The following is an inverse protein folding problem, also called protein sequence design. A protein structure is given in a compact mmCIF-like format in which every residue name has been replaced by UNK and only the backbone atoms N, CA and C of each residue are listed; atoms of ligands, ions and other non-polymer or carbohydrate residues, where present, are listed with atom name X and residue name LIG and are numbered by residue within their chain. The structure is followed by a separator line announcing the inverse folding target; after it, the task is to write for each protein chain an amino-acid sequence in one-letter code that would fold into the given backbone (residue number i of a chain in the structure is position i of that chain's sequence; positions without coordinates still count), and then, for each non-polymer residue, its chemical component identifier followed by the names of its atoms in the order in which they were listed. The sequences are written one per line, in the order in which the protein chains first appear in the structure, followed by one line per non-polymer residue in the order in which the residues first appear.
data_IF_770276520478
#
_entry.id   IF_770276520478
#
_cell.length_a   1.000
_cell.length_b   1.000
_cell.length_c   1.000
_cell.angle_alpha   90.00
_cell.angle_beta   90.00
_cell.angle_gamma   90.00
#
_symmetry.space_group_name_H-M   'P 1'
#
loop_
_entity.id
_entity.type
_entity.pdbx_description
1 polymer ?
#
# COMPACT_ATOMS: atom_id res chain seq x y z
N UNK A 1 10.50 -24.48 4.87
CA UNK A 1 9.32 -24.13 4.12
C UNK A 1 8.32 -22.85 4.33
N UNK A 2 6.78 -23.64 5.47
CA UNK A 2 5.88 -22.36 6.07
C UNK A 2 6.77 -21.13 6.50
N UNK A 3 7.39 -21.70 7.85
CA UNK A 3 8.19 -20.25 8.32
C UNK A 3 9.23 -19.80 7.74
N UNK A 4 9.74 -19.92 6.61
CA UNK A 4 10.24 -18.90 5.69
C UNK A 4 9.53 -18.62 4.48
N UNK A 5 8.72 -19.03 4.60
CA UNK A 5 7.65 -18.21 3.49
C UNK A 5 6.99 -16.74 4.05
N UNK A 6 6.60 -17.06 5.10
CA UNK A 6 5.84 -15.97 6.16
C UNK A 6 7.25 -14.76 6.88
N UNK A 7 8.10 -15.28 6.77
CA UNK A 7 9.49 -14.56 6.80
C UNK A 7 9.62 -13.69 5.23
N UNK A 8 9.22 -14.20 4.41
CA UNK A 8 9.29 -13.85 2.77
C UNK A 8 8.10 -13.04 2.94
N UNK A 9 7.18 -12.86 3.50
CA UNK A 9 6.10 -12.15 3.26
C UNK A 9 6.35 -10.70 4.07
N UNK A 10 6.53 -10.90 5.80
CA UNK A 10 7.14 -9.80 6.20
C UNK A 10 8.09 -8.89 5.85
N UNK A 11 8.96 -9.58 5.01
CA UNK A 11 10.12 -8.81 4.53
C UNK A 11 9.70 -7.98 3.12
N UNK A 12 8.72 -8.98 2.50
CA UNK A 12 8.18 -8.32 1.46
C UNK A 12 7.35 -6.82 1.76
N UNK A 13 6.48 -7.22 2.75
CA UNK A 13 6.14 -5.44 3.67
C UNK A 13 7.27 -4.48 3.80
N UNK A 14 8.05 -4.81 4.46
CA UNK A 14 9.32 -3.89 4.72
C UNK A 14 10.09 -3.36 3.25
N UNK A 15 9.90 -3.91 3.05
CA UNK A 15 10.96 -3.57 1.22
C UNK A 15 10.15 -2.59 0.64
N UNK A 16 8.63 -2.53 0.60
CA UNK A 16 7.50 -1.52 0.14
C UNK A 16 8.11 -0.06 0.63
N UNK A 17 8.71 -0.38 1.89
CA UNK A 17 9.50 1.32 1.76
C UNK A 17 10.50 1.70 0.90
N UNK A 18 10.58 1.15 0.30
CA UNK A 18 11.72 1.37 -0.62
C UNK A 18 10.81 2.36 -1.96
N UNK A 19 9.65 2.23 -1.99
CA UNK A 19 9.05 2.43 -2.86
C UNK A 19 7.70 3.75 -2.58
N UNK A 20 7.68 4.56 -3.01
CA UNK A 20 6.74 5.83 -2.87
C UNK A 20 6.86 6.98 -1.88
N UNK A 21 6.32 6.67 -0.76
CA UNK A 21 6.43 7.89 0.75
C UNK A 21 6.99 6.91 1.88
N UNK A 22 7.13 5.90 1.92
CA UNK A 22 7.93 5.13 2.89
C UNK A 22 6.99 4.34 3.61
N UNK A 23 7.07 3.20 3.94
CA UNK A 23 5.61 2.32 4.76
C UNK A 23 6.37 2.67 6.28
N UNK A 24 5.10 2.14 7.41
CA UNK A 24 6.20 1.99 8.78
C UNK A 24 6.21 0.95 9.03
N UNK A 25 6.24 0.24 8.28
CA UNK A 25 6.57 -1.33 8.90
C UNK A 25 8.93 -1.26 8.14
N UNK A 26 9.18 -0.87 9.25
CA UNK A 26 10.58 -1.18 8.93
C UNK A 26 11.65 -2.57 9.72
N UNK A 27 12.56 -3.12 9.29
CA UNK A 27 13.18 -4.44 9.74
C UNK A 27 13.57 -4.37 11.05
N UNK A 28 13.92 -3.17 11.41
CA UNK A 28 14.09 -2.89 13.16
C UNK A 28 12.69 -3.57 13.96
N UNK A 29 11.87 -2.43 13.37
CA UNK A 29 10.71 -2.47 14.51
C UNK A 29 9.69 -3.31 13.84
N UNK A 30 9.54 -4.03 12.80
CA UNK A 30 8.84 -4.73 12.31
C UNK A 30 8.92 -6.10 12.14
N UNK A 31 10.15 -6.23 11.15
CA UNK A 31 10.59 -7.70 10.93
C UNK A 31 11.54 -8.37 11.77
N UNK A 32 11.87 -7.89 12.75
CA UNK A 32 12.90 -8.39 13.52
C UNK A 32 12.28 -8.66 14.96
N UNK A 33 10.91 -7.90 15.16
CA UNK A 33 10.35 -7.89 16.17
C UNK A 33 8.91 -9.85 15.79
N UNK A 34 8.52 -9.81 15.05
CA UNK A 34 7.87 -11.34 14.52
C UNK A 34 8.49 -11.86 14.65
N UNK A 35 10.65 -11.88 14.07
CA UNK A 35 11.80 -12.97 14.21
C UNK A 35 11.23 -13.67 15.48
N UNK A 36 11.76 -12.03 16.25
CA UNK A 36 12.10 -12.73 17.95
C UNK A 36 11.22 -13.24 18.49
N UNK A 37 9.70 -13.10 17.96
CA UNK A 37 8.08 -13.85 18.65
C UNK A 37 7.82 -14.74 18.29
N UNK A 38 8.14 -15.20 16.62
CA UNK A 38 7.81 -16.53 16.20
C UNK A 38 9.01 -17.66 15.75
N UNK A 39 10.56 -16.78 16.01
CA UNK A 39 11.54 -17.23 15.52
C UNK A 39 11.40 -17.86 13.97
N UNK A 40 10.90 -17.14 12.81
CA UNK A 40 11.18 -16.93 11.66
C UNK A 40 12.01 -18.01 10.94
N UNK A 41 13.28 -17.01 11.34
CA UNK A 41 14.44 -17.17 10.83
C UNK A 41 15.57 -17.34 12.19
N UNK A 42 16.58 -18.42 11.90
CA UNK A 42 17.79 -18.36 12.43
C UNK A 42 18.36 -17.27 12.38
N UNK A 43 19.39 -17.26 13.83
CA UNK A 43 20.22 -16.27 13.45
C UNK A 43 21.62 -16.26 13.03
N UNK A 44 21.63 -17.69 11.95
CA UNK A 44 22.46 -17.75 10.72
C UNK A 44 22.05 -17.49 9.56
N UNK A 45 20.65 -17.68 9.20
CA UNK A 45 19.66 -17.23 8.27
C UNK A 45 19.61 -15.88 8.11
N UNK A 46 19.77 -14.89 9.37
CA UNK A 46 19.55 -13.79 9.20
C UNK A 46 20.88 -12.90 9.00
N UNK A 47 21.97 -13.74 8.98
CA UNK A 47 23.19 -13.27 8.53
C UNK A 47 23.72 -13.47 7.25
N UNK A 48 22.94 -14.25 6.41
CA UNK A 48 22.92 -14.49 5.24
C UNK A 48 22.43 -13.62 4.51
N UNK A 49 21.31 -13.00 5.28
CA UNK A 49 20.14 -11.69 4.58
C UNK A 49 20.93 -10.42 4.75
N UNK A 50 22.22 -10.17 5.18
CA UNK A 50 22.70 -8.93 6.04
C UNK A 50 23.55 -8.28 5.30
N UNK A 51 23.78 -8.77 3.39
CA UNK A 51 23.56 -8.66 2.42
C UNK A 51 22.85 -7.66 1.82
N UNK A 52 21.37 -7.63 2.32
CA UNK A 52 20.49 -6.93 1.57
C UNK A 52 20.00 -5.89 2.50
N UNK A 53 19.64 -4.93 2.15
CA UNK A 53 18.99 -3.74 2.40
C UNK A 53 17.17 -3.95 2.56
N UNK A 54 17.29 -4.62 3.31
CA UNK A 54 15.42 -5.13 3.44
C UNK A 54 13.84 -3.62 3.82
N UNK A 55 15.57 -2.87 4.22
CA UNK A 55 14.19 -1.36 4.27
C UNK A 55 13.81 -0.55 2.86
N UNK A 56 14.71 -1.00 1.75
CA UNK A 56 15.41 -0.21 0.70
C UNK A 56 15.45 -1.54 -0.55
N UNK A 57 14.33 -2.37 -0.07
CA UNK A 57 14.72 -3.58 -1.41
C UNK A 57 13.30 -4.42 -0.85
N UNK A 58 12.32 -4.47 -2.09
CA UNK A 58 12.16 -6.15 -1.99
C UNK A 58 13.10 -7.61 -2.09
N UNK A 59 14.42 -7.20 -2.28
CA UNK A 59 15.39 -8.27 -2.60
C UNK A 59 15.07 -9.36 -1.67
N UNK A 60 15.15 -8.89 -0.74
CA UNK A 60 15.14 -10.14 0.87
C UNK A 60 14.04 -10.77 0.43
N UNK A 61 12.85 -10.70 0.47
CA UNK A 61 11.85 -11.23 -0.06
C UNK A 61 12.13 -12.38 -1.05
N UNK A 62 12.66 -11.86 -2.30
CA UNK A 62 12.99 -12.60 -3.98
C UNK A 62 13.81 -13.80 -3.11
N UNK A 63 15.01 -13.56 -2.19
CA UNK A 63 15.95 -14.21 -1.90
C UNK A 63 14.89 -16.01 -0.58
N UNK A 64 14.48 -15.33 -0.09
CA UNK A 64 13.34 -16.33 1.01
C UNK A 64 12.61 -17.15 0.24
N UNK A 65 12.14 -16.43 -1.00
CA UNK A 65 11.44 -17.26 -1.79
C UNK A 65 11.81 -17.99 -2.72
N UNK A 66 13.21 -17.98 -3.18
CA UNK A 66 14.28 -18.98 -3.60
C UNK A 66 15.27 -19.76 -2.80
N UNK A 67 15.22 -19.31 -1.38
CA UNK A 67 14.93 -20.58 -0.27
C UNK A 67 14.00 -21.62 -0.08
N UNK A 68 12.89 -21.00 -0.25
CA UNK A 68 11.51 -22.25 -0.14
C UNK A 68 11.42 -22.59 -1.28
N UNK A 69 11.66 -22.51 -2.41
CA UNK A 69 11.98 -23.43 -3.42
C UNK A 69 12.61 -24.26 -3.09
N UNK A 70 14.15 -23.84 -3.13
CA UNK A 70 14.97 -24.71 -3.05
C UNK A 70 14.92 -26.02 -1.64
N UNK A 71 14.07 -25.70 -0.68
CA UNK A 71 13.59 -26.04 0.70
C UNK A 71 12.45 -27.41 -0.08
N UNK A 72 11.83 -26.86 -0.64
CA UNK A 72 10.79 -27.80 -1.87
C UNK A 72 11.60 -28.82 -2.62
N UNK A 73 12.45 -28.40 -3.44
CA UNK A 73 13.33 -29.50 -4.47
C UNK A 73 14.23 -30.62 -3.33
N UNK A 74 14.91 -29.99 -2.19
CA UNK A 74 15.46 -31.11 -1.42
C UNK A 74 14.52 -31.90 -0.72
N UNK A 75 13.21 -30.86 0.06
CA UNK A 75 12.30 -32.70 0.16
C UNK A 75 12.09 -33.53 -0.77
N UNK A 76 11.89 -33.41 -2.10
CA UNK A 76 11.32 -34.04 -3.38
C UNK A 76 12.39 -35.25 -3.24
N UNK A 77 13.86 -34.72 -3.77
CA UNK A 77 14.88 -35.46 -3.40
C UNK A 77 15.13 -36.26 -2.48
N UNK A 78 14.87 -36.19 -0.98
CA UNK A 78 14.92 -36.93 0.04
C UNK A 78 13.72 -38.06 0.20
N UNK A 79 12.54 -37.59 -0.67
CA UNK A 79 11.72 -38.67 -0.66
C UNK A 79 10.43 -38.40 0.14
N UNK A 80 10.79 -37.03 0.75
CA UNK A 80 9.31 -36.80 1.75
C UNK A 80 8.01 -35.98 0.82
N UNK A 81 8.50 -36.10 -0.09
CA UNK A 81 7.06 -35.20 -1.10
C UNK A 81 7.11 -36.10 -2.39
N UNK A 82 6.03 -36.08 -3.49
CA UNK A 82 6.74 -36.69 -4.77
C UNK A 82 6.14 -35.32 -5.99
N UNK A 83 6.34 -35.83 -7.02
CA UNK A 83 6.64 -34.87 -7.89
C UNK A 83 5.12 -33.57 -8.12
N UNK A 84 4.07 -34.15 -7.99
CA UNK A 84 2.70 -33.39 -7.84
C UNK A 84 2.79 -32.38 -7.12
N UNK A 85 3.21 -33.02 -5.82
CA UNK A 85 3.54 -32.10 -4.78
C UNK A 85 4.45 -31.04 -4.65
N UNK A 86 5.40 -31.20 -5.32
CA UNK A 86 6.53 -30.42 -5.02
C UNK A 86 6.20 -29.58 -6.44
N UNK A 87 5.70 -29.60 -7.84
CA UNK A 87 4.79 -28.65 -8.82
C UNK A 87 3.86 -28.26 -7.66
N UNK A 88 3.37 -28.45 -7.43
CA UNK A 88 1.78 -28.04 -6.56
C UNK A 88 2.68 -26.61 -5.27
N UNK A 89 3.54 -27.10 -4.91
CA UNK A 89 4.27 -26.37 -3.95
C UNK A 89 5.29 -25.16 -4.39
N UNK A 90 6.09 -25.32 -5.43
CA UNK A 90 6.75 -24.33 -6.11
C UNK A 90 5.61 -23.68 -7.21
N UNK A 91 4.29 -24.01 -7.44
CA UNK A 91 3.72 -23.03 -8.25
C UNK A 91 2.99 -22.21 -7.39
N UNK A 92 3.01 -22.40 -6.04
CA UNK A 92 1.98 -21.75 -5.11
C UNK A 92 3.20 -20.43 -4.38
N UNK A 93 4.27 -21.02 -4.31
CA UNK A 93 5.83 -19.73 -4.34
C UNK A 93 5.71 -18.57 -4.99
N UNK A 94 5.66 -18.87 -6.34
CA UNK A 94 5.42 -18.67 -7.68
C UNK A 94 4.82 -17.42 -7.25
N UNK A 95 3.09 -17.82 -7.24
CA UNK A 95 2.00 -17.47 -7.12
C UNK A 95 2.49 -16.09 -6.38
N UNK A 96 2.54 -16.47 -5.08
CA UNK A 96 2.96 -15.48 -3.75
C UNK A 96 3.87 -14.61 -4.38
N UNK A 97 4.85 -14.85 -4.76
CA UNK A 97 6.48 -13.95 -5.44
C UNK A 97 5.60 -12.82 -6.22
N UNK A 98 4.73 -13.37 -7.26
CA UNK A 98 3.76 -12.93 -8.36
C UNK A 98 3.17 -11.45 -7.61
N UNK A 99 2.37 -12.47 -6.62
CA UNK A 99 1.01 -11.45 -6.19
C UNK A 99 1.92 -10.27 -5.51
N UNK A 100 3.08 -10.60 -4.60
CA UNK A 100 3.65 -9.32 -4.35
C UNK A 100 4.63 -8.50 -4.75
N UNK A 101 5.52 -8.69 -6.42
CA UNK A 101 5.81 -8.04 -6.91
C UNK A 101 5.02 -7.21 -7.73
N UNK A 102 3.34 -7.67 -8.47
CA UNK A 102 2.48 -6.85 -8.21
C UNK A 102 2.37 -5.56 -7.50
N UNK A 103 2.03 -5.92 -6.15
CA UNK A 103 2.29 -4.71 -4.89
C UNK A 103 4.00 -3.80 -5.37
N UNK A 104 4.81 -4.41 -5.70
CA UNK A 104 6.20 -3.25 -6.03
C UNK A 104 5.30 -2.32 -7.50
N UNK A 105 5.63 -3.38 -8.22
CA UNK A 105 4.48 -2.53 -9.52
C UNK A 105 3.86 -1.13 -9.14
N UNK A 106 2.71 -1.53 -8.57
CA UNK A 106 1.82 -1.00 -8.20
C UNK A 106 1.94 0.73 -7.02
N UNK A 107 2.87 0.44 -6.38
CA UNK A 107 3.55 1.46 -5.86
C UNK A 107 4.50 2.11 -6.67
N UNK A 108 5.49 1.15 -7.13
CA UNK A 108 6.45 2.00 -8.37
C UNK A 108 6.10 3.18 -9.24
N UNK A 109 4.69 2.69 -10.33
CA UNK A 109 3.89 3.09 -10.62
C UNK A 109 2.95 4.22 -10.42
N UNK A 110 3.37 5.48 -9.49
CA UNK A 110 2.36 6.40 -8.85
C UNK A 110 1.48 6.77 -10.25
N UNK A 111 0.64 7.79 -9.70
CA UNK A 111 0.03 8.35 -10.73
C UNK A 111 0.70 9.94 -11.38
N UNK A 112 0.49 9.38 -13.08
CA UNK A 112 1.32 10.93 -13.57
C UNK A 112 1.49 12.50 -12.58
N UNK A 113 2.73 12.81 -12.40
CA UNK A 113 2.50 13.91 -11.43
C UNK A 113 1.60 15.09 -12.01
N UNK A 114 1.64 14.94 -13.83
CA UNK A 114 0.51 16.12 -14.21
C UNK A 114 -0.62 15.75 -14.13
N UNK A 115 -1.00 14.60 -13.79
CA UNK A 115 -2.60 14.45 -13.46
C UNK A 115 -2.77 14.90 -11.89
N UNK A 116 -2.27 14.32 -11.50
CA UNK A 116 -2.45 15.12 -9.94
C UNK A 116 -2.88 16.76 -9.72
N UNK A 117 -2.12 17.35 -10.25
CA UNK A 117 -1.70 18.90 -10.60
C UNK A 117 -2.74 19.20 -11.46
N UNK A 118 -2.65 19.09 -12.49
CA UNK A 118 -4.04 19.08 -13.56
C UNK A 118 -5.19 19.54 -12.59
N UNK A 119 -5.38 17.92 -11.69
CA UNK A 119 -7.00 17.91 -11.17
C UNK A 119 -6.10 19.31 -9.95
N UNK A 120 -5.74 19.53 -9.39
CA UNK A 120 -5.56 20.45 -8.01
C UNK A 120 -6.05 22.34 -8.81
N UNK A 121 -5.27 22.10 -9.73
CA UNK A 121 -5.37 23.59 -11.29
C UNK A 121 -7.00 23.36 -10.92
N UNK A 122 -7.44 22.65 -11.79
CA UNK A 122 -9.03 22.55 -12.31
C UNK A 122 -9.80 23.00 -10.73
N UNK A 123 -9.64 22.18 -9.38
CA UNK A 123 -10.64 22.54 -8.57
C UNK A 123 -9.63 24.18 -7.94
N UNK A 124 -8.99 24.51 -7.97
CA UNK A 124 -8.49 26.17 -7.44
C UNK A 124 -9.26 26.62 -8.74
N UNK A 125 -9.58 26.68 -9.96
CA UNK A 125 -10.12 27.13 -11.06
C UNK A 125 -11.80 27.54 -10.78
N UNK A 126 -12.21 26.20 -10.58
CA UNK A 126 -13.47 25.94 -10.75
C UNK A 126 -14.52 26.68 -9.55
N UNK A 127 -13.77 26.51 -8.24
CA UNK A 127 -14.17 27.09 -7.28
C UNK A 127 -14.45 28.31 -7.18
N UNK A 128 -13.53 29.21 -7.21
CA UNK A 128 -13.74 30.50 -7.39
C UNK A 128 -14.71 31.27 -8.42
N UNK A 129 -15.12 30.52 -9.37
CA UNK A 129 -15.41 31.03 -10.68
C UNK A 129 -17.19 30.54 -10.34
N UNK A 130 -17.09 29.39 -9.95
CA UNK A 130 -18.82 28.72 -9.09
C UNK A 130 -18.47 29.78 -8.30
N UNK A 131 -18.23 30.36 -7.46
CA UNK A 131 -18.54 30.70 -5.98
C UNK A 131 -19.19 32.50 -6.63
N UNK A 132 -18.02 33.17 -7.65
CA UNK A 132 -18.73 34.47 -8.27
C UNK A 132 -20.12 34.06 -9.22
N UNK A 133 -20.33 33.48 -9.91
CA UNK A 133 -21.79 32.77 -10.84
C UNK A 133 -22.75 32.75 -9.66
N UNK A 134 -22.55 32.06 -8.32
CA UNK A 134 -23.53 31.94 -7.61
C UNK A 134 -24.03 33.41 -7.53
N UNK A 135 -22.83 34.21 -6.75
CA UNK A 135 -22.78 35.55 -6.09
C UNK A 135 -23.28 36.35 -6.74
N UNK A 136 -23.19 36.60 -8.32
CA UNK A 136 -24.29 36.77 -9.53
C UNK A 136 -25.53 36.74 -9.21
N UNK A 137 -25.41 35.20 -9.15
CA UNK A 137 -27.28 34.70 -9.56
C UNK A 137 -27.82 35.33 -7.99
N UNK A 138 -27.41 36.34 -7.21
CA UNK A 138 -28.01 36.26 -5.85
C UNK A 138 -28.60 37.67 -6.12
N UNK A 139 -28.51 38.59 -7.01
CA UNK A 139 -29.06 40.00 -7.43
C UNK A 139 -28.00 41.02 -6.81
N UNK A 140 -28.38 42.21 -6.79
CA UNK A 140 -27.35 43.24 -6.42
C UNK A 140 -28.64 44.78 -5.64
N UNK A 141 -28.49 45.21 -4.70
CA UNK A 141 -29.24 46.63 -4.46
C UNK A 141 -30.76 45.96 -4.38
N UNK A 142 -31.68 46.72 -4.60
CA UNK A 142 -32.95 46.34 -3.77
C UNK A 142 -34.00 44.79 -4.17
N UNK A 143 -33.09 44.23 -5.02
CA UNK A 143 -33.96 42.84 -5.00
C UNK A 143 -32.86 41.62 -4.26
N UNK A 144 -32.15 42.09 -3.31
CA UNK A 144 -31.33 41.04 -2.21
C UNK A 144 -31.97 40.31 -1.16
N UNK A 145 -32.67 39.52 -1.54
CA UNK A 145 -33.43 38.40 -0.64
C UNK A 145 -32.45 37.62 0.68
N UNK A 146 -32.37 37.79 1.72
CA UNK A 146 -31.35 37.52 2.46
C UNK A 146 -31.68 35.79 2.40
N UNK A 147 -32.83 35.18 2.61
CA UNK A 147 -32.85 34.17 2.37
C UNK A 147 -32.20 33.15 0.89
N UNK A 148 -32.33 34.05 -0.19
CA UNK A 148 -31.90 33.35 -1.39
C UNK A 148 -30.20 33.09 -1.16
N UNK A 149 -29.93 34.04 -0.46
CA UNK A 149 -28.26 34.33 -0.05
C UNK A 149 -27.40 33.23 1.04
N UNK A 150 -28.31 33.11 2.12
CA UNK A 150 -28.26 32.24 2.43
C UNK A 150 -28.42 30.89 1.49
N UNK A 151 -29.08 30.49 0.95
CA UNK A 151 -29.35 28.83 0.11
C UNK A 151 -28.30 29.03 -0.64
N UNK A 152 -27.89 30.26 -1.60
CA UNK A 152 -26.83 30.06 -2.36
C UNK A 152 -25.61 29.70 -1.56
N UNK A 153 -25.22 30.62 -0.33
CA UNK A 153 -23.78 30.48 0.23
C UNK A 153 -23.87 28.64 0.92
N UNK A 154 -25.10 28.34 1.14
CA UNK A 154 -24.75 27.05 1.65
C UNK A 154 -24.33 26.06 0.63
N UNK A 155 -25.20 26.63 -0.84
CA UNK A 155 -25.27 25.88 -2.05
C UNK A 155 -23.22 25.56 -2.68
N UNK A 156 -23.04 27.00 -2.34
CA UNK A 156 -21.22 27.25 -2.32
C UNK A 156 -20.57 26.34 -0.93
N UNK A 157 -21.05 26.23 0.26
CA UNK A 157 -20.18 25.67 1.06
C UNK A 157 -20.44 24.01 0.67
N UNK A 158 -21.44 23.18 0.34
CA UNK A 158 -21.39 21.98 -0.19
C UNK A 158 -20.60 21.80 -1.36
N UNK A 159 -20.71 22.57 -2.40
CA UNK A 159 -20.04 22.35 -3.50
C UNK A 159 -18.27 22.23 -3.30
N UNK A 160 -18.08 23.14 -2.57
CA UNK A 160 -16.40 23.18 -1.61
C UNK A 160 -16.47 21.68 -1.35
N UNK A 161 -16.94 21.29 -0.40
CA UNK A 161 -16.90 20.07 0.46
C UNK A 161 -16.66 19.07 -0.97
N UNK A 162 -17.85 18.76 -1.95
CA UNK A 162 -17.49 17.76 -2.47
C UNK A 162 -16.38 17.53 -3.18
N UNK A 163 -15.99 18.93 -3.92
CA UNK A 163 -14.67 19.04 -5.08
C UNK A 163 -13.95 18.95 -4.00
N UNK A 164 -13.74 19.44 -2.79
CA UNK A 164 -12.01 19.50 -2.49
C UNK A 164 -12.60 18.28 -1.55
N UNK A 165 -13.21 17.65 -1.09
CA UNK A 165 -13.53 16.17 -0.49
C UNK A 165 -13.26 14.57 -1.17
N UNK A 166 -13.74 14.87 -3.03
CA UNK A 166 -13.27 13.26 -3.60
C UNK A 166 -11.91 13.99 -4.17
N UNK A 167 -11.21 15.33 -4.03
CA UNK A 167 -10.00 15.02 -4.49
C UNK A 167 -9.17 14.54 -3.08
N UNK A 168 -9.22 14.94 -1.93
CA UNK A 168 -8.90 14.08 -1.07
C UNK A 168 -8.66 13.10 -0.76
N UNK A 169 -10.10 12.20 -1.16
CA UNK A 169 -10.56 10.77 -1.05
C UNK A 169 -9.76 10.07 -2.03
N UNK A 170 -9.14 10.69 -3.35
CA UNK A 170 -8.54 10.54 -4.59
C UNK A 170 -6.98 10.53 -3.91
N UNK A 171 -6.70 11.32 -3.96
CA UNK A 171 -5.48 11.55 -2.74
C UNK A 171 -5.01 10.24 -1.67
N UNK A 172 -5.69 10.35 -1.03
CA UNK A 172 -5.67 9.28 0.48
C UNK A 172 -5.75 7.66 -0.16
N UNK A 173 -6.49 7.51 -1.40
CA UNK A 173 -6.40 6.45 -2.04
C UNK A 173 -5.18 5.44 -3.31
N UNK A 174 -4.29 6.88 -3.33
CA UNK A 174 -3.03 6.41 -3.86
C UNK A 174 -2.14 5.70 -2.97
N UNK A 175 -1.64 5.47 -1.98
CA UNK A 175 -0.38 5.00 -1.01
C UNK A 175 -1.73 4.13 0.32
N UNK A 176 -2.26 3.29 -0.15
CA UNK A 176 -3.07 2.01 1.00
C UNK A 176 -1.99 1.18 1.93
N UNK A 177 -0.68 1.57 1.69
CA UNK A 177 -0.10 0.84 2.78
C UNK A 177 0.58 1.75 3.86
N UNK A 178 0.41 2.71 3.89
CA UNK A 178 0.58 4.14 4.38
C UNK A 178 0.47 4.53 5.89
N UNK A 179 0.60 5.03 6.91
CA UNK A 179 0.14 4.88 8.07
C UNK A 179 -1.17 6.16 8.34
N UNK A 180 -1.99 6.21 7.43
CA UNK A 180 -3.57 6.46 7.07
C UNK A 180 -4.53 5.65 7.84
N UNK A 181 -5.30 6.00 8.53
CA UNK A 181 -6.56 5.28 9.66
C UNK A 181 -7.44 4.41 8.44
N UNK A 182 -7.65 4.68 6.89
CA UNK A 182 -7.94 4.23 5.79
C UNK A 182 -7.72 3.37 5.42
N UNK A 183 -6.03 3.06 5.69
CA UNK A 183 -4.98 2.36 5.34
C UNK A 183 -5.29 1.15 5.35
N UNK A 184 -4.59 -0.30 4.74
CA UNK A 184 -4.51 -1.51 4.94
C UNK A 184 -3.91 -2.00 6.39
N UNK A 185 -4.70 -2.66 6.67
CA UNK A 185 -4.14 -3.38 8.20
C UNK A 185 -2.79 -4.25 7.70
N UNK A 186 -1.90 -4.30 7.34
CA UNK A 186 -0.99 -4.84 7.01
C UNK A 186 -0.32 -5.83 8.09
N UNK A 187 -0.62 -5.02 9.66
CA UNK A 187 -0.12 -5.68 11.04
C UNK A 187 -1.37 -7.04 10.99
N UNK A 188 -2.47 -6.75 10.38
CA UNK A 188 -3.64 -7.69 10.80
C UNK A 188 -3.45 -8.96 9.65
N UNK A 189 -3.01 -8.27 8.71
CA UNK A 189 -3.09 -10.00 7.82
C UNK A 189 -1.88 -10.38 8.07
N UNK A 190 -0.74 -10.14 8.49
CA UNK A 190 0.65 -10.81 8.97
C UNK A 190 0.07 -11.92 10.25
N UNK A 191 -0.62 -10.80 11.56
CA UNK A 191 -0.89 -11.89 12.55
C UNK A 191 -2.12 -12.94 12.08
N UNK A 192 -3.17 -12.29 11.38
CA UNK A 192 -3.96 -13.99 10.98
C UNK A 192 -3.94 -14.87 10.29
N UNK A 193 -2.40 -14.66 9.66
CA UNK A 193 -1.11 -15.73 8.58
C UNK A 193 -0.61 -17.02 9.93
N UNK A 194 -0.22 -15.67 10.99
CA UNK A 194 1.18 -16.53 11.78
C UNK A 194 -0.16 -16.95 12.70
N UNK A 195 -1.08 -16.99 12.98
CA UNK A 195 -2.14 -17.72 14.01
C UNK A 195 -2.62 -18.86 13.35
N UNK A 196 -2.08 -19.60 12.12
CA UNK A 196 -2.23 -20.79 11.10
C UNK A 196 -1.13 -21.66 11.81
#
# INVERSE_FOLDING_TARGET
VFIVILAAQIAGYVGMNCIGHGSPYSKEHFFDVYNAQHNLLSPEEMRLLEHHDMDNSGLCMKELCTWCQDDIAEAHRAGYIDSIQEQYMQTRVLDFRAAMDGMYDYSDQPPHFFYIHFLVLLSVLYLPLFAVDVGYASGFADECYLGLDILNGIIVLLQCIFVVGLRALGTKMIDPYGDDFEDLSVILYVEATLEI
#
